data_IF_908716556973
#
_entry.id   IF_908716556973
#
_cell.length_a   1.000
_cell.length_b   1.000
_cell.length_c   1.000
_cell.angle_alpha   90.00
_cell.angle_beta   90.00
_cell.angle_gamma   90.00
#
_symmetry.space_group_name_H-M   'P 1'
#
loop_
_entity.id
_entity.type
_entity.pdbx_description
1 polymer ?
#
# COMPACT_ATOMS: atom_id res chain seq x y z
N UNK A 1 -31.72 12.53 -1.97
CA UNK A 1 -32.18 11.25 -2.03
C UNK A 1 -33.80 10.65 -1.90
N UNK A 2 -34.16 9.90 -2.34
CA UNK A 2 -35.52 9.58 -2.86
C UNK A 2 -35.92 8.70 -1.12
N UNK A 3 -35.55 7.84 -1.12
CA UNK A 3 -35.68 6.91 0.19
C UNK A 3 -35.32 7.84 1.35
N UNK A 4 -34.32 8.37 1.55
CA UNK A 4 -33.78 9.46 2.47
C UNK A 4 -35.14 10.32 3.26
N UNK A 5 -35.65 10.82 2.27
CA UNK A 5 -36.52 11.87 2.04
C UNK A 5 -37.71 11.30 2.95
N UNK A 6 -38.04 10.50 1.79
CA UNK A 6 -39.33 9.74 2.83
C UNK A 6 -39.44 9.14 3.68
N UNK A 7 -38.32 8.39 4.47
CA UNK A 7 -37.75 7.67 5.92
C UNK A 7 -37.89 9.19 6.51
N UNK A 8 -37.35 10.20 6.25
CA UNK A 8 -37.64 11.43 7.35
C UNK A 8 -38.72 12.00 7.08
N UNK A 9 -39.52 12.08 6.20
CA UNK A 9 -40.84 12.69 6.05
C UNK A 9 -41.86 11.87 7.06
N UNK A 10 -41.77 10.65 6.88
CA UNK A 10 -42.35 9.69 7.85
C UNK A 10 -42.22 10.07 9.30
N UNK A 11 -41.29 9.99 9.80
CA UNK A 11 -40.58 10.51 11.13
C UNK A 11 -41.22 11.70 11.69
N UNK A 12 -41.69 12.77 10.82
CA UNK A 12 -42.34 13.82 10.89
C UNK A 12 -41.48 14.85 10.84
N UNK A 13 -40.20 14.82 10.14
CA UNK A 13 -39.14 15.66 9.55
C UNK A 13 -39.87 16.74 8.62
N UNK A 14 -39.30 17.57 8.30
CA UNK A 14 -40.18 19.06 7.30
C UNK A 14 -38.53 19.67 6.41
N UNK A 15 -38.82 18.98 5.41
CA UNK A 15 -37.49 19.59 4.28
C UNK A 15 -37.77 20.99 4.36
N UNK A 16 -36.63 21.72 4.44
CA UNK A 16 -36.53 22.67 4.47
C UNK A 16 -35.98 23.20 2.74
N UNK A 17 -36.70 24.26 2.43
CA UNK A 17 -37.31 24.80 1.24
C UNK A 17 -35.69 25.13 0.99
N UNK A 18 -34.72 25.98 1.14
CA UNK A 18 -33.49 26.35 1.09
C UNK A 18 -32.62 25.65 1.04
N UNK A 19 -31.44 25.16 -0.30
CA UNK A 19 -30.72 24.17 0.12
C UNK A 19 -29.47 24.49 0.51
N UNK A 20 -29.32 26.02 0.84
CA UNK A 20 -27.61 26.62 1.85
C UNK A 20 -28.11 27.14 2.72
N UNK A 21 -29.15 27.29 3.26
CA UNK A 21 -29.43 27.85 4.55
C UNK A 21 -28.41 26.61 5.56
N UNK A 22 -28.39 27.25 6.30
CA UNK A 22 -27.55 26.73 7.48
C UNK A 22 -28.88 26.47 8.99
N UNK A 23 -29.92 27.17 8.93
CA UNK A 23 -30.78 26.88 9.60
C UNK A 23 -31.48 25.21 9.38
N UNK A 24 -30.83 23.81 10.14
CA UNK A 24 -31.37 22.93 10.54
C UNK A 24 -30.61 22.34 11.35
N UNK A 25 -31.71 20.91 11.71
CA UNK A 25 -31.18 20.27 12.30
C UNK A 25 -30.43 19.05 12.30
N UNK A 26 -31.25 18.55 10.82
CA UNK A 26 -30.00 17.43 10.00
C UNK A 26 -29.93 18.40 8.64
N UNK A 27 -28.88 17.88 8.20
CA UNK A 27 -28.18 17.87 6.61
C UNK A 27 -27.71 16.94 5.79
N UNK A 28 -28.13 16.24 5.25
CA UNK A 28 -27.17 15.10 4.53
C UNK A 28 -27.04 15.83 3.03
N UNK A 29 -26.02 15.50 2.68
CA UNK A 29 -25.44 15.47 1.55
C UNK A 29 -24.75 14.08 0.76
N UNK A 30 -24.48 14.21 -1.13
CA UNK A 30 -23.61 13.33 -1.20
C UNK A 30 -22.20 13.68 -1.19
N UNK A 31 -21.63 14.96 -1.41
CA UNK A 31 -20.24 15.10 -1.25
C UNK A 31 -20.37 15.69 0.42
N UNK A 32 -19.05 15.06 1.12
CA UNK A 32 -18.56 15.88 2.15
C UNK A 32 -18.21 16.98 1.85
N UNK A 33 -17.64 17.69 0.91
CA UNK A 33 -17.46 19.07 0.63
C UNK A 33 -18.71 20.47 0.04
N UNK A 34 -19.84 19.33 0.67
CA UNK A 34 -21.22 20.48 0.75
C UNK A 34 -22.00 20.76 1.79
N UNK A 35 -20.62 20.21 2.99
CA UNK A 35 -20.99 20.53 4.67
C UNK A 35 -19.95 21.41 4.73
N UNK A 36 -20.52 22.46 5.29
CA UNK A 36 -19.38 23.43 6.13
C UNK A 36 -19.26 23.11 7.47
N UNK A 37 -18.45 22.27 7.83
CA UNK A 37 -18.11 22.00 8.88
C UNK A 37 -17.60 23.20 10.48
N UNK A 38 -16.80 23.80 9.69
CA UNK A 38 -16.88 24.65 10.45
C UNK A 38 -17.41 25.81 10.60
N UNK A 39 -18.52 25.75 10.35
CA UNK A 39 -19.60 27.00 10.57
C UNK A 39 -21.02 25.70 11.16
N UNK A 40 -20.94 24.79 11.59
CA UNK A 40 -21.76 24.40 12.19
C UNK A 40 -21.71 24.45 13.56
N UNK A 41 -23.32 24.72 14.07
CA UNK A 41 -23.63 24.52 15.83
C UNK A 41 -23.47 23.30 16.05
N UNK A 42 -23.48 23.19 17.55
CA UNK A 42 -23.39 21.97 18.45
C UNK A 42 -24.28 20.78 17.75
N UNK A 43 -25.47 21.49 17.95
CA UNK A 43 -26.90 20.64 17.77
C UNK A 43 -26.97 20.09 16.06
N UNK A 44 -26.57 20.66 15.38
CA UNK A 44 -26.52 20.24 13.59
C UNK A 44 -26.37 18.90 13.36
N UNK A 45 -26.55 18.57 12.74
CA UNK A 45 -26.19 16.64 12.67
C UNK A 45 -25.93 16.66 11.07
N UNK A 46 -24.90 16.05 10.54
CA UNK A 46 -24.88 15.81 9.40
C UNK A 46 -24.41 14.14 9.36
N UNK A 47 -24.40 13.78 7.72
CA UNK A 47 -23.90 12.55 7.25
C UNK A 47 -22.36 12.11 7.36
N UNK A 48 -21.83 12.80 7.17
CA UNK A 48 -20.27 13.11 7.04
C UNK A 48 -19.37 13.28 8.09
N UNK A 49 -18.21 12.48 8.21
CA UNK A 49 -17.43 12.93 9.17
C UNK A 49 -16.23 13.97 8.36
N UNK A 50 -15.59 14.94 9.35
CA UNK A 50 -14.58 15.31 8.96
C UNK A 50 -13.55 14.58 9.02
N UNK A 51 -12.51 14.56 8.20
CA UNK A 51 -11.10 13.71 7.71
C UNK A 51 -11.01 12.66 7.41
N UNK A 52 -12.39 12.11 6.83
CA UNK A 52 -12.40 10.91 6.28
C UNK A 52 -11.78 9.87 5.64
N UNK A 53 -10.82 11.00 4.67
CA UNK A 53 -9.58 10.42 3.70
C UNK A 53 -8.73 9.57 4.20
N UNK A 54 -8.72 9.52 5.63
CA UNK A 54 -7.66 8.51 6.72
C UNK A 54 -8.35 7.43 6.55
N UNK A 55 -9.77 6.80 6.60
CA UNK A 55 -9.58 5.26 6.48
C UNK A 55 -10.52 5.57 4.32
N UNK A 56 -10.72 6.33 4.11
CA UNK A 56 -11.56 6.27 2.56
C UNK A 56 -10.67 5.82 1.38
N UNK A 57 -9.58 6.70 1.67
CA UNK A 57 -8.68 6.55 0.75
C UNK A 57 -7.25 5.68 0.51
N UNK A 58 -7.02 4.53 -0.24
CA UNK A 58 -6.03 4.14 -0.25
C UNK A 58 -4.55 4.43 0.74
N UNK A 59 -4.17 5.48 0.31
CA UNK A 59 -2.80 5.88 0.81
C UNK A 59 -3.16 6.14 2.35
N UNK A 60 -4.27 6.86 2.51
CA UNK A 60 -4.38 6.92 3.84
C UNK A 60 -5.25 5.43 4.39
N UNK A 61 -5.79 4.30 4.31
CA UNK A 61 -5.73 3.57 4.94
C UNK A 61 -4.36 2.36 4.73
N UNK A 62 -3.45 3.15 3.86
CA UNK A 62 -2.23 1.95 3.95
C UNK A 62 -1.58 3.04 5.39
N UNK A 63 -1.11 4.20 5.63
CA UNK A 63 -0.93 4.90 6.54
C UNK A 63 -1.29 4.63 7.74
N UNK A 64 -2.27 4.26 8.27
CA UNK A 64 -3.09 4.03 9.32
C UNK A 64 -2.61 2.71 9.73
N UNK A 65 -2.33 1.68 8.77
CA UNK A 65 -2.75 0.40 9.12
C UNK A 65 -1.32 0.19 9.39
N UNK A 66 -0.83 0.89 8.74
CA UNK A 66 1.19 0.45 9.24
C UNK A 66 1.42 1.31 10.45
N UNK A 67 0.68 2.04 11.21
CA UNK A 67 0.87 2.45 12.24
C UNK A 67 0.03 1.62 13.77
N UNK A 68 -0.37 0.60 13.08
CA UNK A 68 -1.64 -0.09 14.26
C UNK A 68 -0.55 -0.93 14.77
N UNK A 69 0.24 -1.31 14.53
CA UNK A 69 1.34 -1.58 15.78
C UNK A 69 1.60 -1.26 16.85
N UNK A 70 1.21 0.26 17.02
CA UNK A 70 1.31 1.35 18.28
C UNK A 70 0.46 1.00 19.27
N UNK A 71 -0.96 0.62 18.72
CA UNK A 71 -2.08 0.28 18.97
C UNK A 71 -2.69 -1.31 19.34
N UNK A 72 -2.21 -1.88 18.58
CA UNK A 72 -2.57 -3.26 18.39
C UNK A 72 -1.56 -4.17 18.16
N UNK A 73 -1.93 -5.43 18.60
CA UNK A 73 -0.67 -6.35 18.54
C UNK A 73 -1.19 -7.07 17.21
N UNK A 74 -1.76 -7.40 16.83
CA UNK A 74 -2.62 -7.74 15.38
C UNK A 74 -1.38 -7.57 14.27
N UNK A 75 -0.90 -8.44 13.61
CA UNK A 75 -0.21 -8.66 11.92
C UNK A 75 -1.01 -8.16 11.03
N UNK A 76 -0.73 -6.66 10.84
CA UNK A 76 -1.50 -6.16 9.25
C UNK A 76 -1.86 -6.78 8.26
N UNK A 77 -0.60 -7.32 7.72
CA UNK A 77 0.13 -8.46 6.65
C UNK A 77 -1.09 -9.92 7.04
N UNK A 78 -1.86 -10.38 8.26
CA UNK A 78 -2.83 -11.27 7.55
C UNK A 78 -4.29 -11.26 7.36
N UNK A 79 -4.72 -9.72 7.24
CA UNK A 79 -5.86 -9.16 6.74
C UNK A 79 -5.66 -8.16 5.32
N UNK A 80 -4.37 -7.10 5.46
CA UNK A 80 -4.57 -6.44 4.66
C UNK A 80 -2.97 -6.56 3.57
N UNK A 81 -3.41 -6.59 2.60
CA UNK A 81 -1.96 -6.77 1.55
C UNK A 81 -0.95 -5.74 1.89
N UNK A 82 0.19 -6.28 1.77
CA UNK A 82 1.37 -4.95 1.83
C UNK A 82 0.88 -3.83 0.90
N UNK A 83 1.37 -2.62 0.99
CA UNK A 83 1.05 -1.68 -0.12
C UNK A 83 1.94 -0.48 0.39
N UNK A 84 2.78 0.13 -0.57
CA UNK A 84 3.38 1.55 -0.62
C UNK A 84 3.01 2.33 -1.18
N UNK A 85 3.67 3.56 -0.46
CA UNK A 85 3.39 5.15 -1.33
C UNK A 85 4.05 5.45 -2.16
N UNK A 86 4.09 5.04 -3.36
CA UNK A 86 5.30 5.26 -4.79
C UNK A 86 5.89 6.39 -4.68
N UNK A 87 5.00 7.64 -3.86
CA UNK A 87 5.56 9.17 -4.05
C UNK A 87 6.17 9.36 -2.47
N UNK A 88 6.18 8.43 -1.76
CA UNK A 88 7.07 8.70 -0.68
C UNK A 88 8.88 8.03 -1.01
N UNK A 89 9.97 8.67 -1.51
CA UNK A 89 11.24 7.84 -1.80
C UNK A 89 11.41 6.81 -0.89
N UNK A 90 10.98 6.61 0.56
CA UNK A 90 11.73 5.38 1.18
C UNK A 90 10.57 4.37 1.36
N UNK A 91 9.24 4.49 0.89
CA UNK A 91 8.37 3.45 0.50
C UNK A 91 8.58 2.78 -0.69
N UNK A 92 8.97 3.66 -1.85
CA UNK A 92 9.90 3.43 -3.41
C UNK A 92 10.50 2.51 -2.57
N UNK A 93 11.78 2.65 -2.20
CA UNK A 93 12.95 1.81 -1.77
C UNK A 93 12.54 0.51 -0.99
N UNK A 94 11.61 0.44 0.07
CA UNK A 94 11.22 -0.68 0.04
C UNK A 94 10.24 -1.42 -0.19
N UNK A 95 9.12 -0.95 -1.28
CA UNK A 95 8.99 -1.64 -2.25
C UNK A 95 9.54 -2.16 -3.49
N UNK A 96 10.78 -1.77 -3.96
CA UNK A 96 11.61 -2.43 -4.49
C UNK A 96 12.76 -3.85 -4.25
N UNK A 97 12.76 -3.07 -2.60
CA UNK A 97 13.59 -4.46 -2.25
C UNK A 97 12.33 -5.24 -1.67
N UNK A 98 11.22 -5.17 -1.70
CA UNK A 98 10.46 -6.76 -1.23
C UNK A 98 9.96 -7.28 -2.49
N UNK A 99 10.04 -6.19 -4.07
CA UNK A 99 9.47 -6.67 -4.95
C UNK A 99 10.54 -8.16 -5.40
N UNK A 100 11.48 -7.52 -5.18
CA UNK A 100 12.98 -8.53 -5.13
C UNK A 100 12.82 -9.98 -4.84
N UNK A 101 12.75 -9.82 -3.79
CA UNK A 101 12.54 -10.70 -2.50
C UNK A 101 11.28 -12.03 -3.17
N UNK A 102 9.88 -10.97 -3.29
CA UNK A 102 8.49 -11.67 -3.67
C UNK A 102 8.89 -12.97 -5.08
N UNK A 103 10.17 -11.94 -6.06
CA UNK A 103 10.84 -12.64 -7.26
C UNK A 103 11.40 -13.83 -6.70
N UNK A 104 12.38 -13.92 -5.87
CA UNK A 104 13.14 -14.88 -5.52
C UNK A 104 12.25 -15.98 -4.79
N UNK A 105 11.17 -15.69 -4.12
CA UNK A 105 10.80 -16.76 -3.65
C UNK A 105 9.50 -17.45 -4.53
N UNK A 106 9.19 -16.47 -5.98
CA UNK A 106 8.24 -17.10 -7.06
C UNK A 106 8.91 -18.31 -7.36
N UNK A 107 10.16 -17.43 -7.68
CA UNK A 107 11.24 -18.55 -8.38
C UNK A 107 11.42 -20.02 -7.64
N UNK A 108 11.33 -20.18 -6.63
CA UNK A 108 12.18 -21.07 -5.63
C UNK A 108 10.60 -22.14 -5.06
N UNK A 109 9.18 -21.11 -5.65
CA UNK A 109 7.74 -21.97 -5.63
C UNK A 109 7.74 -22.22 -6.87
N UNK A 110 8.12 -21.98 -7.82
CA UNK A 110 8.00 -22.67 -9.22
C UNK A 110 8.83 -23.90 -9.61
N UNK A 111 9.93 -23.68 -8.92
CA UNK A 111 10.96 -25.12 -9.07
C UNK A 111 10.57 -26.09 -8.63
N UNK A 112 10.08 -25.86 -7.06
CA UNK A 112 9.78 -27.20 -6.31
C UNK A 112 8.53 -27.45 -6.57
N UNK A 113 7.71 -26.38 -7.82
CA UNK A 113 6.46 -27.16 -7.91
C UNK A 113 6.48 -28.22 -9.51
N UNK A 114 7.60 -27.53 -10.54
CA UNK A 114 7.69 -28.33 -11.43
C UNK A 114 8.95 -27.53 -12.16
N UNK A 115 10.00 -28.04 -12.25
CA UNK A 115 11.54 -27.29 -12.82
C UNK A 115 11.37 -26.61 -14.28
N UNK A 116 10.47 -26.95 -14.73
CA UNK A 116 9.91 -26.37 -16.10
C UNK A 116 9.18 -24.98 -16.26
N UNK A 117 9.02 -24.77 -15.10
CA UNK A 117 8.03 -23.85 -14.48
C UNK A 117 8.86 -22.29 -14.40
N UNK A 118 10.12 -22.36 -14.25
CA UNK A 118 11.68 -21.53 -14.44
C UNK A 118 11.91 -21.37 -15.48
N UNK A 119 11.20 -19.75 -15.72
CA UNK A 119 11.05 -19.86 -16.86
C UNK A 119 12.04 -18.32 -17.14
N UNK A 120 12.60 -17.84 -18.50
CA UNK A 120 13.35 -16.25 -18.72
C UNK A 120 11.83 -15.23 -19.27
N UNK A 121 12.78 -14.39 -19.60
CA UNK A 121 11.67 -12.87 -19.17
C UNK A 121 10.37 -13.50 -21.03
N UNK A 122 10.60 -14.25 -21.87
CA UNK A 122 10.20 -14.46 -22.59
C UNK A 122 9.45 -15.83 -22.73
N UNK A 123 9.19 -16.11 -21.46
CA UNK A 123 8.44 -17.46 -20.39
C UNK A 123 8.74 -18.97 -21.16
N UNK A 124 10.07 -18.72 -21.85
CA UNK A 124 11.04 -20.13 -22.17
C UNK A 124 11.42 -21.15 -20.73
N UNK A 125 10.90 -22.43 -20.25
CA UNK A 125 12.01 -23.09 -19.31
C UNK A 125 13.65 -22.87 -19.56
N UNK A 126 13.99 -22.74 -18.48
CA UNK A 126 15.56 -22.44 -18.50
C UNK A 126 16.14 -23.39 -18.20
N UNK A 127 15.69 -24.61 -18.12
CA UNK A 127 16.14 -26.09 -18.67
C UNK A 127 17.72 -25.89 -16.87
N UNK A 128 18.86 -26.57 -17.59
CA UNK A 128 19.86 -26.60 -16.62
C UNK A 128 20.33 -25.42 -15.87
N UNK A 129 19.71 -24.32 -16.28
CA UNK A 129 20.13 -22.82 -15.93
C UNK A 129 19.58 -22.54 -15.09
N UNK A 130 18.14 -23.19 -14.65
CA UNK A 130 17.29 -22.81 -13.93
C UNK A 130 17.46 -23.25 -12.18
N UNK A 131 18.79 -24.42 -12.04
CA UNK A 131 19.46 -24.48 -10.52
C UNK A 131 20.03 -22.98 -10.60
N UNK A 132 20.97 -22.55 -11.20
CA UNK A 132 21.93 -21.59 -10.99
C UNK A 132 20.89 -19.99 -10.13
N UNK A 133 19.27 -20.25 -11.02
CA UNK A 133 18.90 -19.20 -10.62
C UNK A 133 18.22 -19.36 -9.27
N UNK A 134 17.68 -20.44 -9.24
CA UNK A 134 16.99 -21.03 -8.16
C UNK A 134 18.22 -21.29 -6.87
N UNK A 135 19.34 -21.22 -6.99
CA UNK A 135 21.08 -21.14 -6.08
C UNK A 135 20.81 -19.46 -5.42
N UNK A 136 20.47 -18.99 -6.15
CA UNK A 136 20.53 -17.19 -5.94
C UNK A 136 19.63 -16.73 -5.41
N UNK A 137 18.05 -16.81 -6.09
CA UNK A 137 17.18 -17.30 -5.22
C UNK A 137 17.01 -17.52 -3.93
N UNK A 138 17.62 -18.45 -3.32
CA UNK A 138 17.61 -18.91 -1.87
C UNK A 138 18.92 -18.30 -1.44
N UNK A 139 19.77 -18.05 -1.71
CA UNK A 139 20.45 -17.04 -1.21
C UNK A 139 20.36 -16.08 -0.59
N UNK A 140 19.32 -15.15 -1.63
CA UNK A 140 18.60 -13.78 -1.47
C UNK A 140 17.41 -14.11 -0.13
N UNK A 141 16.77 -15.06 -0.50
CA UNK A 141 15.90 -15.35 0.85
C UNK A 141 16.20 -15.34 2.19
N UNK A 142 17.59 -16.23 2.17
CA UNK A 142 18.46 -16.67 3.08
C UNK A 142 19.17 -15.58 4.01
N UNK A 143 19.63 -14.17 2.86
CA UNK A 143 20.12 -13.07 3.68
C UNK A 143 18.90 -12.41 3.93
N UNK A 144 17.88 -11.90 3.58
CA UNK A 144 16.74 -11.60 3.76
C UNK A 144 16.06 -12.73 5.30
N UNK A 145 15.48 -13.38 5.35
CA UNK A 145 15.53 -13.71 6.77
C UNK A 145 16.47 -13.32 7.74
N UNK A 146 18.11 -13.84 7.88
CA UNK A 146 18.96 -13.69 8.52
C UNK A 146 18.33 -11.55 8.99
N UNK A 147 18.76 -10.71 8.05
CA UNK A 147 18.23 -10.05 7.93
C UNK A 147 16.72 -9.15 9.10
N UNK A 148 16.10 -10.02 8.79
CA UNK A 148 14.82 -9.58 9.18
C UNK A 148 14.54 -10.32 10.58
N UNK A 149 15.70 -11.08 11.29
CA UNK A 149 15.73 -11.68 12.47
C UNK A 149 16.72 -10.76 13.50
N UNK A 150 17.37 -10.38 12.73
CA UNK A 150 18.74 -9.42 13.26
C UNK A 150 17.80 -8.19 14.35
N UNK A 151 17.99 -8.58 15.48
CA UNK A 151 17.09 -8.16 16.60
C UNK A 151 18.28 -6.72 17.17
N UNK A 152 19.40 -6.57 16.73
CA UNK A 152 19.98 -6.08 17.60
C UNK A 152 20.83 -4.92 15.87
N UNK A 153 21.03 -3.60 16.29
CA UNK A 153 21.41 -2.31 15.52
C UNK A 153 23.11 -2.38 15.05
N UNK A 154 23.57 -3.24 16.19
CA UNK A 154 24.95 -3.45 16.21
C UNK A 154 25.67 -4.42 15.39
N UNK A 155 24.65 -5.66 14.70
CA UNK A 155 24.81 -6.19 13.98
C UNK A 155 25.19 -6.08 12.59
N UNK A 156 25.85 -5.30 12.69
CA UNK A 156 26.23 -5.06 10.48
C UNK A 156 26.08 -6.13 10.08
N UNK A 157 24.77 -6.35 8.86
CA UNK A 157 24.74 -7.54 8.07
C UNK A 157 25.90 -7.38 7.54
N UNK A 158 26.59 -8.67 7.96
CA UNK A 158 27.72 -8.79 7.00
C UNK A 158 27.42 -8.79 5.72
N UNK A 159 28.37 -8.18 5.08
CA UNK A 159 28.39 -7.68 3.47
C UNK A 159 28.50 -8.91 2.66
N UNK A 160 28.78 -9.93 3.03
CA UNK A 160 29.35 -11.23 2.60
C UNK A 160 27.94 -11.85 2.37
N UNK A 161 26.80 -11.25 1.75
CA UNK A 161 25.64 -12.00 1.47
C UNK A 161 24.53 -10.93 0.61
N UNK A 162 25.41 -9.70 0.04
CA UNK A 162 24.75 -9.05 -0.36
C UNK A 162 24.84 -9.29 -1.89
N UNK A 163 23.83 -9.67 -2.93
CA UNK A 163 23.87 -10.21 -4.03
C UNK A 163 24.17 -8.73 -4.89
N UNK A 164 24.86 -8.79 -5.67
CA UNK A 164 25.20 -7.88 -6.74
C UNK A 164 24.21 -7.52 -7.97
N UNK A 165 23.73 -6.18 -8.45
CA UNK A 165 23.05 -5.99 -9.31
C UNK A 165 22.74 -7.13 -10.63
N UNK A 166 23.67 -7.72 -11.02
CA UNK A 166 23.97 -8.46 -12.16
C UNK A 166 23.47 -9.72 -11.85
N UNK A 167 23.42 -10.22 -10.62
CA UNK A 167 22.95 -11.65 -10.15
C UNK A 167 21.82 -11.35 -9.53
N UNK A 168 21.12 -10.26 -9.48
CA UNK A 168 19.56 -9.70 -9.47
C UNK A 168 18.84 -9.97 -10.48
N UNK A 169 19.36 -9.88 -11.90
CA UNK A 169 19.31 -9.67 -13.22
C UNK A 169 18.79 -11.07 -13.87
N UNK A 170 19.78 -11.80 -13.09
CA UNK A 170 19.76 -13.53 -13.57
C UNK A 170 18.43 -13.85 -12.48
N UNK A 171 18.04 -13.55 -11.16
CA UNK A 171 16.51 -14.09 -11.22
C UNK A 171 15.75 -13.31 -11.70
N UNK A 172 15.50 -12.13 -11.59
CA UNK A 172 14.09 -11.09 -12.20
C UNK A 172 14.06 -11.77 -13.51
N UNK A 173 15.24 -12.45 -14.74
CA UNK A 173 15.36 -12.31 -15.90
C UNK A 173 15.29 -11.10 -16.45
N UNK A 174 15.31 -9.81 -16.09
CA UNK A 174 15.04 -8.49 -16.92
C UNK A 174 16.52 -7.61 -15.65
N UNK A 175 16.92 -6.57 -16.28
CA UNK A 175 17.47 -5.85 -15.30
C UNK A 175 16.97 -5.16 -14.57
N UNK A 176 17.66 -5.11 -13.00
CA UNK A 176 16.95 -4.42 -11.92
C UNK A 176 16.20 -3.24 -12.29
N UNK A 177 14.80 -3.19 -11.62
CA UNK A 177 14.25 -1.85 -12.08
C UNK A 177 15.17 -0.65 -11.74
N UNK A 178 15.51 0.48 -12.44
CA UNK A 178 15.95 2.10 -12.02
C UNK A 178 14.80 2.59 -12.19
N UNK A 179 14.29 3.47 -10.68
CA UNK A 179 13.30 3.79 -10.21
C UNK A 179 13.89 5.20 -10.24
N UNK A 180 14.17 6.06 -11.40
CA UNK A 180 14.90 7.42 -11.29
C UNK A 180 13.68 7.87 -11.19
N UNK A 181 13.75 9.11 -10.38
CA UNK A 181 12.35 10.48 -10.10
C UNK A 181 12.77 11.18 -11.46
N UNK A 182 12.35 11.48 -12.80
CA UNK A 182 12.46 12.63 -13.08
C UNK A 182 12.24 13.41 -12.48
N UNK A 183 13.46 14.38 -12.47
CA UNK A 183 13.72 15.88 -11.99
C UNK A 183 12.35 16.73 -12.05
N UNK A 184 11.52 16.68 -12.91
CA UNK A 184 10.36 17.54 -13.64
C UNK A 184 9.50 17.31 -12.56
N UNK A 185 8.95 16.13 -11.91
CA UNK A 185 8.35 15.81 -11.48
C UNK A 185 7.80 16.80 -9.70
N UNK A 186 8.53 16.89 -9.19
CA UNK A 186 8.79 18.44 -8.22
C UNK A 186 7.77 19.62 -8.31
N UNK A 187 6.87 19.66 -9.43
CA UNK A 187 5.94 20.68 -9.42
C UNK A 187 4.48 19.78 -9.08
N UNK A 188 4.32 19.28 -7.93
CA UNK A 188 2.86 19.70 -7.17
C UNK A 188 2.29 20.47 -6.72
N UNK A 189 1.66 20.65 -6.51
CA UNK A 189 1.29 22.02 -5.30
C UNK A 189 0.71 21.26 -4.07
N UNK A 190 1.44 22.25 -3.09
CA UNK A 190 1.21 21.50 -1.75
C UNK A 190 -0.09 21.40 -1.25
N UNK A 191 -1.42 20.85 -0.60
CA UNK A 191 -2.06 20.65 -0.13
C UNK A 191 -2.49 21.84 0.87
N UNK A 192 -3.53 22.13 0.70
CA UNK A 192 -4.39 23.39 1.50
C UNK A 192 -5.28 22.75 2.02
#
# INVERSE_FOLDING_TARGET
YRGVRDALTERGWKEHREEESMCFDLKWTVKTTDIPFKALNRDQVVNHFQRNAQVTTKVGLTRNLRSLKWFDSVDTDEFFPRSYDLHDPEELFDFVEDFKIVCAESVVKKFLADPSQVTDGQGNPLGESSLEVVHLACLALDAHIRNSLADNLDDDPSDDFKLSPDEWTVILGEPCPVFARDASDSNLPGEA
#
